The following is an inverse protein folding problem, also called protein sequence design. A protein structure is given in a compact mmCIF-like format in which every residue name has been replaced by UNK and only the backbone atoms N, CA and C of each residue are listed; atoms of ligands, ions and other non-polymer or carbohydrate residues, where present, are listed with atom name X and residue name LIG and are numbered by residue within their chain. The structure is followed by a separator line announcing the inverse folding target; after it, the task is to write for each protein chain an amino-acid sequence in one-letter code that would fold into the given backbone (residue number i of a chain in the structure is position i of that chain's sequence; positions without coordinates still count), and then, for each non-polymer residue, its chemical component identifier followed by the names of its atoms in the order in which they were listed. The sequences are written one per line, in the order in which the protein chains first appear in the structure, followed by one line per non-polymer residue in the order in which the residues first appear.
data_IF_807390113378
#
_entry.id   IF_807390113378
#
_cell.length_a   1.000
_cell.length_b   1.000
_cell.length_c   1.000
_cell.angle_alpha   90.00
_cell.angle_beta   90.00
_cell.angle_gamma   90.00
#
_symmetry.space_group_name_H-M   'P 1'
#
loop_
_entity.id
_entity.type
_entity.pdbx_description
1 polymer ?
#
# COMPACT_ATOMS: atom_id res chain seq x y z
N UNK A 1 12.82 14.15 -12.57
CA UNK A 1 12.37 14.39 -11.03
C UNK A 1 11.32 14.28 -10.67
N UNK A 2 10.69 13.09 -9.75
CA UNK A 2 9.54 12.52 -9.17
C UNK A 2 9.68 13.68 -8.04
N UNK A 3 8.93 14.61 -7.42
CA UNK A 3 8.55 15.36 -6.33
C UNK A 3 8.70 14.00 -5.33
N UNK A 4 9.22 14.39 -4.03
CA UNK A 4 9.36 13.67 -2.78
C UNK A 4 8.55 13.54 -1.90
N UNK A 5 7.38 12.85 -2.68
CA UNK A 5 5.82 12.41 -1.70
C UNK A 5 6.37 11.68 -0.56
N UNK A 6 5.55 12.01 0.81
CA UNK A 6 5.78 10.77 1.74
C UNK A 6 4.97 9.70 1.52
N UNK A 7 5.46 8.90 2.42
CA UNK A 7 4.56 7.51 2.07
C UNK A 7 3.11 7.50 2.47
N UNK A 8 2.82 8.47 3.39
CA UNK A 8 1.32 8.39 4.20
C UNK A 8 0.44 9.67 2.48
N UNK A 9 1.84 10.78 1.89
CA UNK A 9 0.84 11.51 1.05
C UNK A 9 0.98 10.48 -0.41
N UNK A 10 1.60 9.39 -0.15
CA UNK A 10 1.07 8.38 -1.60
C UNK A 10 0.21 7.24 -1.59
N UNK A 11 -0.16 6.78 0.37
CA UNK A 11 -1.26 6.09 0.29
C UNK A 11 -2.89 6.87 0.18
N UNK A 12 -2.77 8.65 0.19
CA UNK A 12 -4.14 8.91 -0.11
C UNK A 12 -4.27 9.21 -1.07
N UNK A 13 -3.34 8.88 -2.45
CA UNK A 13 -3.39 9.08 -3.63
C UNK A 13 -3.77 7.79 -4.40
N UNK A 14 -3.97 6.41 -3.92
CA UNK A 14 -4.46 5.50 -4.52
C UNK A 14 -5.85 5.44 -4.63
N UNK A 15 -6.64 4.95 -6.07
CA UNK A 15 -7.26 5.46 -6.34
C UNK A 15 -8.47 4.48 -5.64
N UNK A 16 -9.80 5.40 -4.63
CA UNK A 16 -10.68 4.75 -3.87
C UNK A 16 -11.65 4.33 -4.91
N UNK A 17 -12.35 2.80 -4.09
CA UNK A 17 -13.15 1.80 -4.91
C UNK A 17 -12.56 1.15 -6.09
N UNK A 18 -11.49 1.31 -6.10
CA UNK A 18 -10.08 0.31 -6.64
C UNK A 18 -10.35 -1.22 -6.34
N UNK A 19 -10.91 -1.76 -7.85
CA UNK A 19 -11.59 -3.46 -7.22
C UNK A 19 -9.75 -4.05 -7.67
N UNK A 20 -9.38 -3.65 -8.49
CA UNK A 20 -7.76 -3.97 -9.01
C UNK A 20 -7.39 -4.72 -8.02
N UNK A 21 -7.20 -6.15 -7.72
CA UNK A 21 -6.37 -6.53 -6.98
C UNK A 21 -4.93 -6.09 -7.25
N UNK A 22 -4.05 -5.73 -8.27
CA UNK A 22 -2.79 -4.69 -8.59
C UNK A 22 -3.06 -3.60 -7.36
N UNK A 23 -3.55 -2.55 -7.45
CA UNK A 23 -3.67 -1.75 -6.60
C UNK A 23 -3.93 -2.18 -5.40
N UNK A 24 -4.77 -2.64 -4.73
CA UNK A 24 -4.49 -3.17 -3.59
C UNK A 24 -3.70 -3.67 -2.74
N UNK A 25 -2.85 -4.77 -3.26
CA UNK A 25 -1.11 -5.21 -3.47
C UNK A 25 -0.11 -4.43 -3.15
N UNK A 26 -0.07 -3.31 -4.26
CA UNK A 26 0.29 -1.80 -4.06
C UNK A 26 0.27 -1.27 -2.71
N UNK A 27 -0.82 -1.15 -2.14
CA UNK A 27 -1.51 0.21 -1.28
C UNK A 27 -0.91 -1.08 0.17
N UNK A 28 -0.76 -2.14 -0.01
CA UNK A 28 -0.66 -2.95 1.32
C UNK A 28 1.06 -2.62 1.26
N UNK A 29 2.01 -3.24 0.18
CA UNK A 29 3.44 -3.04 0.15
C UNK A 29 4.16 -2.27 0.52
N UNK A 30 3.25 -0.75 0.37
CA UNK A 30 3.39 0.40 0.86
C UNK A 30 3.16 0.63 2.39
N UNK A 31 1.90 0.27 2.65
CA UNK A 31 1.54 0.08 4.55
C UNK A 31 2.77 -0.75 5.05
N UNK A 32 3.28 -1.83 4.67
CA UNK A 32 4.03 -2.89 5.10
C UNK A 32 5.79 -2.06 5.39
N UNK A 33 5.62 -1.25 3.90
CA UNK A 33 7.18 -0.60 4.28
C UNK A 33 7.08 0.23 5.03
N UNK A 34 6.06 1.29 5.37
CA UNK A 34 5.86 2.00 6.71
C UNK A 34 6.03 1.46 7.98
N UNK A 35 4.69 0.29 8.26
CA UNK A 35 5.17 -0.23 9.38
C UNK A 35 6.70 -1.12 9.77
N UNK A 36 7.39 -1.49 8.24
CA UNK A 36 8.05 -2.07 9.31
C UNK A 36 9.34 -1.39 9.14
N UNK A 37 9.50 -0.07 9.57
CA UNK A 37 10.68 1.27 9.62
C UNK A 37 11.47 1.23 10.63
N UNK A 38 11.01 0.19 11.81
CA UNK A 38 12.16 0.00 12.92
C UNK A 38 12.99 -1.65 12.21
N UNK A 39 11.83 -2.21 11.72
CA UNK A 39 13.30 -3.60 11.24
C UNK A 39 13.66 -2.86 9.88
N UNK A 40 13.64 -2.26 9.26
CA UNK A 40 14.21 -1.85 7.89
C UNK A 40 15.52 -0.98 8.71
N UNK A 41 15.36 -0.46 9.44
CA UNK A 41 16.85 0.48 10.26
C UNK A 41 17.76 -0.33 11.03
N UNK A 42 17.62 -1.77 11.17
CA UNK A 42 18.00 -2.59 11.92
C UNK A 42 18.70 -3.42 10.71
N UNK A 43 18.05 -4.01 9.80
CA UNK A 43 18.47 -5.01 8.50
C UNK A 43 18.35 -4.59 7.17
N UNK A 44 19.41 -4.25 6.88
CA UNK A 44 19.87 -3.38 5.32
C UNK A 44 19.47 -4.34 4.40
N UNK A 45 19.31 -6.02 4.29
CA UNK A 45 19.03 -6.67 3.88
C UNK A 45 17.30 -6.90 3.54
N UNK A 46 16.98 -6.67 4.60
CA UNK A 46 15.58 -6.42 4.61
C UNK A 46 14.71 -5.09 4.04
N UNK A 47 15.80 -4.18 4.07
CA UNK A 47 15.12 -3.01 3.69
C UNK A 47 15.71 -2.46 2.09
N UNK A 48 16.46 -3.61 1.47
CA UNK A 48 16.91 -3.48 0.36
C UNK A 48 15.95 -4.16 -0.51
N UNK A 49 15.66 -5.49 0.00
CA UNK A 49 14.23 -6.06 -0.51
C UNK A 49 13.34 -5.38 -0.64
N UNK A 50 12.86 -4.58 0.28
CA UNK A 50 11.56 -3.92 -0.09
C UNK A 50 11.52 -2.36 -0.65
N UNK A 51 12.95 -1.99 -0.40
CA UNK A 51 13.20 -1.32 -2.06
C UNK A 51 12.71 -1.74 -3.28
N UNK A 52 13.63 -2.42 -3.62
CA UNK A 52 13.32 -3.83 -4.87
C UNK A 52 11.72 -4.29 -5.24
N UNK A 53 11.41 -4.13 -4.18
CA UNK A 53 9.73 -4.62 -4.40
C UNK A 53 8.83 -3.32 -4.60
N UNK A 54 9.07 -2.46 -4.13
CA UNK A 54 8.28 -0.81 -4.31
C UNK A 54 9.03 -0.57 -5.77
N UNK A 55 10.11 -0.42 -6.05
CA UNK A 55 10.87 -0.18 -7.70
C UNK A 55 10.31 -1.41 -8.47
N UNK A 56 10.23 -2.52 -8.37
CA UNK A 56 8.89 -3.53 -9.28
C UNK A 56 7.97 -3.03 -9.61
N UNK A 57 6.99 -2.38 -8.58
CA UNK A 57 5.60 -2.17 -8.54
C UNK A 57 5.34 -1.37 -9.22
N UNK A 58 6.68 0.34 -8.70
CA UNK A 58 6.66 1.31 -9.79
C UNK A 58 6.29 1.45 -11.42
N UNK A 59 8.02 0.46 -12.00
CA UNK A 59 7.68 0.32 -12.75
C UNK A 59 6.43 -0.92 -13.58
N UNK A 60 6.16 -1.32 -12.97
CA UNK A 60 5.03 -2.41 -13.26
C UNK A 60 3.62 -1.17 -13.78
N UNK A 61 3.44 -0.02 -13.20
CA UNK A 61 2.61 0.42 -12.72
C UNK A 61 2.87 1.60 -13.80
N UNK A 62 3.46 2.73 -14.08
CA UNK A 62 4.04 3.00 -15.30
C UNK A 62 3.83 2.77 -16.14
N UNK A 63 4.37 1.59 -16.66
CA UNK A 63 3.99 0.74 -17.94
C UNK A 63 2.70 0.00 -18.36
N UNK A 64 1.69 0.48 -17.28
CA UNK A 64 0.39 -0.24 -17.61
C UNK A 64 0.30 -1.46 -17.07
N UNK A 65 1.10 -1.97 -16.71
CA UNK A 65 1.22 -3.63 -16.45
C UNK A 65 1.00 -4.04 -15.38
N UNK A 66 -0.11 -5.12 -14.87
CA UNK A 66 -0.21 -5.68 -13.98
C UNK A 66 0.20 -6.19 -12.80
N UNK A 67 0.19 -6.31 -11.17
CA UNK A 67 1.27 -6.88 -10.74
C UNK A 67 1.65 -8.63 -10.78
N UNK A 68 2.77 -9.05 -11.02
CA UNK A 68 2.77 -10.13 -10.66
C UNK A 68 2.46 -11.27 -10.23
N UNK A 69 1.47 -12.58 -10.64
CA UNK A 69 0.34 -13.09 -9.76
C UNK A 69 0.85 -13.56 -7.96
N UNK A 70 2.28 -14.02 -8.01
CA UNK A 70 2.54 -14.17 -6.64
C UNK A 70 2.76 -12.66 -5.77
N UNK A 71 2.74 -12.30 -6.49
CA UNK A 71 2.73 -10.55 -5.51
C UNK A 71 1.32 -10.52 -5.24
N UNK A 72 0.51 -10.17 -6.07
CA UNK A 72 -1.28 -10.19 -5.57
C UNK A 72 -1.41 -11.25 -4.76
N UNK A 73 -1.04 -12.22 -4.34
CA UNK A 73 -1.52 -13.58 -3.63
C UNK A 73 -0.82 -13.33 -2.19
N UNK A 74 0.35 -13.10 -2.67
CA UNK A 74 1.16 -12.45 -0.99
C UNK A 74 0.46 -11.16 0.06
N UNK A 75 -0.32 -10.72 -0.73
CA UNK A 75 -0.99 -9.37 -0.32
C UNK A 75 -2.40 -9.69 -0.18
N UNK A 76 -3.55 -10.57 -0.82
CA UNK A 76 -4.83 -10.99 -0.58
C UNK A 76 -5.06 -11.52 0.98
N UNK A 77 -4.87 -11.98 1.67
CA UNK A 77 -4.94 -12.29 2.71
C UNK A 77 -5.23 -10.70 4.04
N UNK A 78 -4.65 -9.96 3.20
CA UNK A 78 -4.73 -8.64 4.29
C UNK A 78 -6.04 -7.30 3.57
N UNK A 79 -6.50 -7.96 2.01
CA UNK A 79 -7.49 -7.19 1.25
C UNK A 79 -8.58 -6.53 2.13
N UNK A 80 -8.93 -7.48 3.23
CA UNK A 80 -10.24 -7.05 4.21
C UNK A 80 -10.40 -5.72 5.17
N UNK A 81 -8.88 -5.74 5.21
CA UNK A 81 -8.27 -4.46 6.08
C UNK A 81 -8.10 -3.00 5.05
N UNK A 82 -8.41 -3.21 4.07
CA UNK A 82 -7.94 -1.78 2.92
C UNK A 82 -9.01 -0.99 2.67
N UNK A 83 -8.69 0.24 3.34
CA UNK A 83 -9.57 1.40 3.34
C UNK A 83 -10.01 1.94 1.68
N UNK A 84 -9.19 1.18 0.71
CA UNK A 84 -9.60 1.38 -0.57
C UNK A 84 -11.31 0.88 -0.82
N UNK A 85 -11.38 -0.45 -0.09
CA UNK A 85 -12.47 -0.69 -0.63
C UNK A 85 -13.71 -0.18 0.25
N UNK A 86 -13.66 1.00 1.01
CA UNK A 86 -14.99 1.73 1.65
C UNK A 86 -15.78 2.29 1.09
N UNK A 87 -16.84 2.08 0.98
CA UNK A 87 -18.00 2.73 0.43
C UNK A 87 -18.26 4.10 0.50
N UNK A 88 -18.92 4.80 -0.33
CA UNK A 88 -19.31 5.97 -0.20
C UNK A 88 -20.09 6.60 0.76
N UNK A 89 -20.10 6.57 1.97
CA UNK A 89 -20.75 7.31 2.74
C UNK A 89 -20.53 7.18 4.28
N UNK A 90 -21.82 7.92 4.98
CA UNK A 90 -21.33 8.00 6.21
C UNK A 90 -20.17 6.85 7.48
N UNK A 91 -20.63 5.84 7.40
CA UNK A 91 -19.94 4.82 7.63
C UNK A 91 -18.95 4.49 7.79
N UNK A 92 -18.35 5.10 6.43
CA UNK A 92 -16.91 4.81 6.04
C UNK A 92 -15.93 6.23 7.06
N UNK A 93 -16.99 7.32 7.10
CA UNK A 93 -16.37 8.13 7.90
C UNK A 93 -15.93 8.10 8.94
N UNK A 94 -16.98 7.98 10.00
CA UNK A 94 -16.62 6.89 11.33
C UNK A 94 -15.98 6.12 11.34
N UNK A 95 -15.70 4.79 10.58
CA UNK A 95 -14.69 4.05 11.07
C UNK A 95 -13.12 5.02 10.50
N UNK A 96 -13.03 5.64 9.97
CA UNK A 96 -11.91 6.17 9.61
C UNK A 96 -11.47 6.95 10.69
N UNK A 97 -12.28 7.87 11.43
CA UNK A 97 -11.96 8.48 12.67
C UNK A 97 -11.79 7.64 13.68
N UNK A 98 -12.25 6.82 13.90
CA UNK A 98 -12.00 5.81 15.02
C UNK A 98 -10.53 4.84 14.83
N UNK A 99 -9.98 4.53 13.47
CA UNK A 99 -9.04 4.38 13.52
C UNK A 99 -7.69 5.06 13.64
N UNK A 100 -7.79 6.26 13.96
CA UNK A 100 -6.89 7.53 14.55
C UNK A 100 -6.83 7.63 15.70
N UNK A 101 -8.08 7.23 16.52
CA UNK A 101 -8.01 7.56 18.00
C UNK A 101 -7.42 6.34 19.02
N UNK A 102 -7.14 4.72 17.90
CA UNK A 102 -6.61 3.51 18.76
C UNK A 102 -5.27 3.83 18.48
N UNK A 103 -4.63 4.94 18.41
CA UNK A 103 -3.07 4.76 18.35
C UNK A 103 -2.52 5.80 19.55
#
# INVERSE_FOLDING_TARGET
MTERISVKRGLLLFPKGCQDPSIHAAWHALCHYEADEDIRAKDLEYNNQQIELLEMIAFAFKDGSPLPQNIIESYKPYYEEDPISYEDGLKGLIKRLLRFVNF
#
